data_IF_308800222381
#
_entry.id   IF_308800222381
#
_cell.length_a   1.000
_cell.length_b   1.000
_cell.length_c   1.000
_cell.angle_alpha   90.00
_cell.angle_beta   90.00
_cell.angle_gamma   90.00
#
_symmetry.space_group_name_H-M   'P 1'
#
loop_
_entity.id
_entity.type
_entity.pdbx_description
1 polymer ?
#
# COMPACT_ATOMS: atom_id res chain seq x y z
N UNK A 1 8.00 -17.85 3.99
CA UNK A 1 6.74 -16.40 3.45
C UNK A 1 6.75 -15.59 5.03
N UNK A 2 7.17 -14.61 5.25
CA UNK A 2 7.27 -13.67 6.04
C UNK A 2 6.10 -13.34 6.43
N UNK A 3 5.02 -13.44 6.05
CA UNK A 3 3.68 -12.62 7.00
C UNK A 3 3.01 -14.09 6.69
N UNK A 4 2.37 -14.20 8.37
CA UNK A 4 1.12 -15.27 8.57
C UNK A 4 0.05 -15.03 7.96
N UNK A 5 -0.49 -16.07 7.03
CA UNK A 5 -1.78 -15.80 6.79
C UNK A 5 -1.27 -15.27 5.14
N UNK A 6 -0.42 -14.90 4.70
CA UNK A 6 -0.64 -13.94 3.32
C UNK A 6 -1.35 -12.58 3.90
N UNK A 7 -2.17 -12.13 4.66
CA UNK A 7 -2.86 -11.36 4.47
C UNK A 7 -2.06 -9.64 4.69
N UNK A 8 -3.07 -8.87 3.57
CA UNK A 8 -2.82 -7.51 3.93
C UNK A 8 -2.76 -6.45 4.96
N UNK A 9 -3.95 -6.97 5.45
CA UNK A 9 -4.71 -6.40 6.29
C UNK A 9 -3.12 -6.20 7.31
N UNK A 10 -2.86 -7.84 7.67
CA UNK A 10 -2.02 -7.64 8.65
C UNK A 10 -0.57 -6.99 8.40
N UNK A 11 -0.35 -7.02 7.34
CA UNK A 11 1.09 -6.20 6.50
C UNK A 11 0.58 -4.71 6.95
N UNK A 12 -0.26 -3.85 6.78
CA UNK A 12 -1.07 -2.15 6.56
C UNK A 12 -0.70 -2.33 8.10
N UNK A 13 -1.22 -3.07 9.39
CA UNK A 13 -1.00 -3.03 10.83
C UNK A 13 0.88 -3.10 10.93
N UNK A 14 1.60 -3.70 10.65
CA UNK A 14 2.81 -4.10 10.94
C UNK A 14 3.45 -2.53 10.33
N UNK A 15 3.39 -1.87 9.23
CA UNK A 15 3.65 -0.95 8.53
C UNK A 15 3.25 0.00 9.66
N UNK A 16 2.42 0.32 10.16
CA UNK A 16 1.72 1.62 10.84
C UNK A 16 2.92 1.31 12.55
N UNK A 17 2.68 0.27 12.75
CA UNK A 17 3.76 -0.06 14.06
C UNK A 17 5.21 0.53 13.58
N UNK A 18 5.56 -0.21 12.15
CA UNK A 18 7.16 0.60 11.90
C UNK A 18 7.11 1.93 11.82
N UNK A 19 6.02 2.69 11.20
CA UNK A 19 5.94 4.18 11.28
C UNK A 19 5.91 5.06 12.06
N UNK A 20 5.35 4.46 13.46
CA UNK A 20 4.97 4.94 14.81
C UNK A 20 6.69 5.04 15.64
N UNK A 21 6.89 3.82 15.58
CA UNK A 21 8.34 3.37 15.82
C UNK A 21 9.77 4.30 15.20
N UNK A 22 9.27 4.56 14.13
CA UNK A 22 10.53 5.54 13.95
C UNK A 22 10.25 7.25 13.98
N UNK A 23 9.57 7.59 14.59
CA UNK A 23 8.59 8.96 15.15
C UNK A 23 9.83 9.44 16.14
N UNK A 24 10.06 8.95 17.08
CA UNK A 24 11.40 9.01 18.12
C UNK A 24 12.47 9.72 17.65
N UNK A 25 13.26 9.08 16.39
CA UNK A 25 14.19 9.19 15.87
C UNK A 25 14.02 10.36 14.61
N UNK A 26 12.99 11.40 14.51
CA UNK A 26 13.03 11.84 13.36
C UNK A 26 13.59 11.80 11.89
N UNK A 27 13.32 10.22 11.77
CA UNK A 27 13.64 9.99 10.28
C UNK A 27 12.17 10.07 9.53
N UNK A 28 12.27 11.32 8.70
CA UNK A 28 11.68 11.01 7.79
C UNK A 28 11.31 10.95 6.60
N UNK A 29 11.42 9.47 6.31
CA UNK A 29 11.46 8.71 5.31
C UNK A 29 9.74 9.03 4.40
N UNK A 30 10.05 9.20 2.59
CA UNK A 30 8.85 9.43 1.88
C UNK A 30 7.74 8.03 2.47
N UNK A 31 6.48 8.13 3.11
CA UNK A 31 5.85 7.07 3.35
C UNK A 31 4.53 6.98 2.53
N UNK A 32 4.78 6.29 1.66
CA UNK A 32 3.11 6.31 0.65
C UNK A 32 2.18 5.80 1.05
N UNK A 33 1.61 5.13 2.36
CA UNK A 33 0.99 4.45 2.67
C UNK A 33 -0.19 5.00 3.14
N UNK A 34 -0.36 6.30 3.78
CA UNK A 34 -0.88 7.09 4.98
C UNK A 34 -0.12 8.31 4.86
N UNK A 35 -0.44 9.80 5.53
CA UNK A 35 -0.08 10.42 6.13
C UNK A 35 -0.85 10.71 7.68
N UNK A 36 -0.53 11.33 8.73
CA UNK A 36 -1.68 11.54 9.53
C UNK A 36 -2.69 12.92 8.90
N UNK A 37 -4.03 12.03 9.11
CA UNK A 37 -5.14 13.03 8.54
C UNK A 37 -5.94 12.71 6.65
N UNK A 38 -4.68 11.88 6.28
CA UNK A 38 -4.67 11.53 4.56
C UNK A 38 -4.20 10.53 3.91
N UNK A 39 -4.99 9.95 3.22
CA UNK A 39 -4.21 8.74 2.39
C UNK A 39 -3.01 9.45 1.95
N UNK A 40 -2.56 7.98 1.89
CA UNK A 40 -0.91 8.08 0.99
C UNK A 40 -1.08 7.83 -0.46
N UNK A 41 -0.38 8.50 -0.79
CA UNK A 41 0.03 8.97 -2.49
C UNK A 41 0.07 7.34 -3.18
N UNK A 42 0.23 6.48 -2.53
CA UNK A 42 0.04 5.31 -2.83
C UNK A 42 -1.43 4.75 -3.24
N UNK A 43 -2.49 4.57 -2.33
CA UNK A 43 -3.95 4.85 -2.17
C UNK A 43 -4.59 5.51 -2.88
N UNK A 44 -4.14 6.80 -3.40
CA UNK A 44 -4.41 7.74 -4.38
C UNK A 44 -3.98 7.22 -5.65
N UNK A 45 -2.77 6.92 -6.09
CA UNK A 45 -2.43 6.59 -6.77
C UNK A 45 -3.33 4.94 -7.60
N UNK A 46 -3.99 4.19 -6.69
CA UNK A 46 -4.33 3.22 -6.49
C UNK A 46 -5.86 3.19 -6.85
N UNK A 47 -6.30 4.31 -6.49
CA UNK A 47 -7.84 4.82 -7.09
C UNK A 47 -7.45 5.36 -8.24
N UNK A 48 -6.82 6.45 -8.36
CA UNK A 48 -7.07 6.42 -9.97
C UNK A 48 -6.76 5.37 -10.98
N UNK A 49 -6.21 4.26 -11.04
CA UNK A 49 -5.52 3.08 -11.39
C UNK A 49 -6.96 2.36 -11.85
N UNK A 50 -8.06 2.40 -10.80
CA UNK A 50 -8.85 1.65 -10.77
C UNK A 50 -10.04 2.14 -11.60
N UNK A 51 -10.17 3.28 -11.74
CA UNK A 51 -11.47 4.51 -12.27
C UNK A 51 -12.30 4.39 -10.35
N UNK A 52 -11.81 4.17 -9.33
CA UNK A 52 -12.94 4.29 -8.23
C UNK A 52 -12.01 4.35 -7.00
N UNK A 53 -12.76 4.67 -5.92
CA UNK A 53 -12.37 5.66 -4.00
C UNK A 53 -13.22 4.31 -3.61
N UNK A 54 -11.85 3.84 -2.85
CA UNK A 54 -13.02 2.84 -1.79
C UNK A 54 -12.38 3.47 -0.33
N UNK A 55 -13.20 3.12 0.32
CA UNK A 55 -13.38 3.73 2.09
C UNK A 55 -12.48 2.62 3.06
N UNK A 56 -12.38 1.47 2.47
CA UNK A 56 -11.74 0.06 3.07
C UNK A 56 -10.27 0.19 3.23
N UNK A 57 -9.54 1.10 2.47
CA UNK A 57 -8.18 0.88 2.62
C UNK A 57 -7.71 0.45 1.58
N UNK A 58 -6.24 0.69 1.42
CA UNK A 58 -5.58 -0.33 -0.09
C UNK A 58 -5.77 -1.69 0.34
N UNK A 59 -5.13 -2.10 1.44
CA UNK A 59 -4.79 -3.57 1.90
C UNK A 59 -5.95 -4.19 1.63
N UNK A 60 -7.30 -3.68 1.69
CA UNK A 60 -8.56 -4.40 1.76
C UNK A 60 -9.18 -4.85 0.84
N UNK A 61 -9.04 -4.05 -0.41
CA UNK A 61 -9.36 -3.53 -1.61
C UNK A 61 -8.75 -4.43 -2.49
N UNK A 62 -6.48 -4.98 -2.54
CA UNK A 62 -5.94 -5.78 -2.92
C UNK A 62 -6.61 -6.94 -2.62
N UNK A 63 -6.96 -7.20 -1.26
CA UNK A 63 -7.40 -8.53 -1.43
C UNK A 63 -8.68 -8.43 -1.99
N UNK A 64 -9.81 -7.88 -1.71
CA UNK A 64 -10.95 -8.04 -2.77
C UNK A 64 -10.20 -8.24 -3.90
N UNK A 65 -9.63 -7.87 -4.76
CA UNK A 65 -9.13 -7.95 -6.36
C UNK A 65 -9.04 -9.38 -6.42
N UNK A 66 -7.59 -9.53 -5.85
CA UNK A 66 -6.90 -10.96 -5.98
C UNK A 66 -7.98 -12.02 -5.25
N UNK A 67 -8.62 -12.01 -4.30
CA UNK A 67 -9.81 -12.91 -4.37
C UNK A 67 -10.78 -13.25 -5.98
N UNK A 68 -11.29 -12.15 -6.43
CA UNK A 68 -12.20 -12.27 -7.44
C UNK A 68 -11.01 -12.58 -8.83
N UNK A 69 -9.98 -12.39 -8.62
CA UNK A 69 -8.70 -13.01 -9.69
C UNK A 69 -8.50 -14.23 -9.64
N UNK A 70 -8.67 -14.87 -8.58
CA UNK A 70 -7.92 -16.17 -8.06
C UNK A 70 -6.34 -15.96 -8.21
N UNK A 71 -5.91 -14.74 -7.30
CA UNK A 71 -4.37 -14.38 -7.35
C UNK A 71 -4.37 -14.63 -6.09
N UNK A 72 -2.52 -14.37 -5.84
CA UNK A 72 -2.35 -14.26 -4.27
C UNK A 72 -2.37 -12.89 -3.91
N UNK A 73 -2.64 -12.26 -2.69
CA UNK A 73 -3.16 -10.46 -2.39
C UNK A 73 -1.31 -10.17 -2.74
N UNK A 74 -0.56 -10.99 -2.07
CA UNK A 74 0.48 -10.44 -1.94
C UNK A 74 1.24 -9.74 -3.05
N UNK A 75 1.46 -10.81 -4.10
CA UNK A 75 1.93 -11.00 -5.21
C UNK A 75 1.29 -9.78 -5.97
N UNK A 76 0.25 -9.50 -5.89
CA UNK A 76 -0.91 -8.42 -7.13
C UNK A 76 -0.06 -7.08 -5.89
N UNK A 77 -0.14 -7.34 -4.53
CA UNK A 77 0.25 -5.71 -3.62
C UNK A 77 1.92 -5.35 -4.41
N UNK A 78 2.60 -6.55 -4.35
CA UNK A 78 4.17 -6.18 -4.97
C UNK A 78 4.00 -5.25 -6.24
N UNK A 79 3.26 -6.07 -7.30
CA UNK A 79 3.32 -5.82 -9.07
C UNK A 79 2.90 -4.47 -8.28
N UNK A 80 1.58 -3.70 -7.88
CA UNK A 80 0.91 -2.61 -8.57
C UNK A 80 2.08 -1.83 -7.55
N UNK A 81 2.74 -1.79 -6.30
CA UNK A 81 3.53 -0.95 -5.59
C UNK A 81 4.91 -0.82 -6.39
N UNK A 82 5.00 -1.72 -7.18
CA UNK A 82 6.24 -1.97 -8.23
C UNK A 82 5.99 -1.16 -9.35
N UNK A 83 4.73 -0.84 -10.45
CA UNK A 83 3.81 -0.18 -10.98
C UNK A 83 4.31 1.54 -10.74
N UNK A 84 3.56 1.37 -9.28
CA UNK A 84 3.44 2.57 -8.54
C UNK A 84 4.99 3.68 -8.56
N UNK A 85 5.83 2.65 -8.43
CA UNK A 85 7.31 3.50 -8.41
C UNK A 85 8.06 3.61 -9.27
N UNK A 86 7.39 2.85 -10.59
CA UNK A 86 8.13 2.90 -11.52
C UNK A 86 7.25 4.40 -11.99
N UNK A 87 6.37 4.56 -12.15
CA UNK A 87 5.48 5.68 -12.69
C UNK A 87 6.06 6.99 -11.88
N UNK A 88 6.39 7.27 -10.78
CA UNK A 88 7.02 8.08 -9.76
C UNK A 88 8.43 8.75 -10.14
N UNK A 89 9.13 7.47 -10.72
CA UNK A 89 10.36 7.58 -11.00
C UNK A 89 9.98 8.22 -12.76
N UNK A 90 9.53 8.19 -12.95
CA UNK A 90 8.90 8.80 -15.06
C UNK A 90 8.76 10.27 -14.39
N UNK A 91 8.17 10.25 -13.22
CA UNK A 91 7.04 11.95 -13.27
C UNK A 91 8.20 12.88 -12.91
N UNK A 92 9.44 12.04 -12.28
CA UNK A 92 10.40 13.20 -11.18
C UNK A 92 11.63 13.31 -12.49
N UNK A 93 11.29 13.60 -13.87
CA UNK A 93 12.68 13.60 -14.62
C UNK A 93 11.95 14.21 -15.27
#
# INVERSE_FOLDING_TARGET
MWVHGSSLLHLDSMLMGYRIALNPYGAYEDWPFWNPGSQGSFAEWLWQRLGRHSSLGWAAEIERQAQAAGQEAMELFFSLFDEYRTEREHTAR
#
